data_IF_069744483080
#
_entry.id   IF_069744483080
#
_cell.length_a   1.000
_cell.length_b   1.000
_cell.length_c   1.000
_cell.angle_alpha   90.00
_cell.angle_beta   90.00
_cell.angle_gamma   90.00
#
_symmetry.space_group_name_H-M   'P 1'
#
loop_
_entity.id
_entity.type
_entity.pdbx_description
1 polymer ?
#
# COMPACT_ATOMS: atom_id res chain seq x y z
N UNK A 1 -58.99 -51.44 -0.32
CA UNK A 1 -57.89 -50.47 -0.12
C UNK A 1 -58.57 -49.82 1.46
N UNK A 2 -57.19 -50.29 2.39
CA UNK A 2 -57.70 -50.11 3.66
C UNK A 2 -56.70 -48.12 3.78
N UNK A 3 -57.65 -47.32 4.64
CA UNK A 3 -57.59 -46.31 4.48
C UNK A 3 -56.50 -46.01 6.07
N UNK A 4 -55.78 -44.88 6.09
CA UNK A 4 -54.47 -44.94 6.90
C UNK A 4 -54.91 -43.37 7.79
N UNK A 5 -55.59 -43.16 7.77
CA UNK A 5 -55.77 -41.96 8.18
C UNK A 5 -55.12 -40.45 7.68
N UNK A 6 -55.00 -39.44 7.91
CA UNK A 6 -54.91 -38.04 7.69
C UNK A 6 -52.86 -38.08 8.21
N UNK A 7 -52.40 -37.81 7.33
CA UNK A 7 -51.04 -37.67 8.03
C UNK A 7 -50.77 -36.24 9.06
N UNK A 8 -50.81 -36.95 10.38
CA UNK A 8 -50.16 -35.63 10.76
C UNK A 8 -48.78 -35.17 11.50
N UNK A 9 -49.05 -34.35 10.39
CA UNK A 9 -47.15 -33.78 11.03
C UNK A 9 -47.00 -33.49 12.28
N UNK A 10 -45.92 -34.65 12.66
CA UNK A 10 -46.04 -34.05 13.86
C UNK A 10 -45.33 -32.72 13.94
N UNK A 11 -45.61 -32.01 15.46
CA UNK A 11 -45.62 -31.07 15.50
C UNK A 11 -44.10 -30.91 15.80
N UNK A 12 -43.72 -30.10 14.89
CA UNK A 12 -41.69 -29.22 15.23
C UNK A 12 -41.74 -29.50 16.89
N UNK A 13 -40.73 -30.17 17.27
CA UNK A 13 -40.34 -30.19 18.68
C UNK A 13 -39.98 -28.87 18.52
N UNK A 14 -40.15 -28.14 19.33
CA UNK A 14 -39.82 -26.74 20.08
C UNK A 14 -38.29 -27.03 20.34
N UNK A 15 -37.27 -26.05 19.76
CA UNK A 15 -36.35 -26.28 19.94
C UNK A 15 -35.56 -25.82 21.20
N UNK A 16 -34.78 -26.42 21.99
CA UNK A 16 -34.42 -25.52 23.36
C UNK A 16 -33.43 -24.40 23.03
N UNK A 17 -33.92 -23.38 23.91
CA UNK A 17 -33.47 -22.08 23.79
C UNK A 17 -32.13 -22.17 23.16
N UNK A 18 -31.22 -23.00 23.77
CA UNK A 18 -29.54 -22.66 23.63
C UNK A 18 -29.39 -22.87 22.24
N UNK A 19 -30.37 -24.05 21.17
CA UNK A 19 -30.39 -23.34 20.23
C UNK A 19 -31.17 -22.94 19.02
N UNK A 20 -31.87 -22.29 19.66
CA UNK A 20 -32.21 -21.09 19.13
C UNK A 20 -31.47 -20.36 19.07
N UNK A 21 -31.17 -20.02 20.38
CA UNK A 21 -29.75 -18.87 20.04
C UNK A 21 -28.38 -19.03 19.28
N UNK A 22 -28.00 -20.48 19.45
CA UNK A 22 -27.07 -21.07 18.54
C UNK A 22 -27.29 -20.56 17.21
N UNK A 23 -28.80 -21.16 16.46
CA UNK A 23 -29.21 -21.14 15.35
C UNK A 23 -28.99 -19.47 14.36
N UNK A 24 -29.53 -18.85 15.97
CA UNK A 24 -29.35 -17.03 15.63
C UNK A 24 -28.74 -16.80 15.21
N UNK A 25 -27.64 -16.98 16.00
CA UNK A 25 -26.15 -16.53 16.20
C UNK A 25 -24.88 -17.05 14.90
N UNK A 26 -25.59 -18.47 14.10
CA UNK A 26 -25.07 -18.66 13.04
C UNK A 26 -25.65 -17.96 11.99
N UNK A 27 -26.84 -17.76 12.02
CA UNK A 27 -27.57 -17.08 10.87
C UNK A 27 -27.09 -15.40 10.74
N UNK A 28 -26.37 -15.12 12.10
CA UNK A 28 -26.20 -13.70 12.01
C UNK A 28 -25.18 -13.53 11.40
N UNK A 29 -23.78 -14.54 11.53
CA UNK A 29 -22.73 -14.83 11.25
C UNK A 29 -22.30 -14.46 9.86
N UNK A 30 -23.65 -15.58 8.74
CA UNK A 30 -23.46 -16.02 7.89
C UNK A 30 -24.27 -15.16 7.06
N UNK A 31 -25.02 -14.47 7.47
CA UNK A 31 -25.53 -12.97 7.00
C UNK A 31 -24.06 -11.78 6.48
N UNK A 32 -23.93 -11.55 8.36
CA UNK A 32 -22.78 -10.73 8.13
C UNK A 32 -21.92 -10.96 7.25
N UNK A 33 -21.07 -12.37 7.40
CA UNK A 33 -19.84 -12.67 6.38
C UNK A 33 -20.42 -12.53 4.80
N UNK A 34 -21.76 -12.59 4.34
CA UNK A 34 -22.16 -12.36 2.78
C UNK A 34 -22.26 -10.83 3.08
N UNK A 35 -22.69 -10.22 3.81
CA UNK A 35 -23.10 -8.99 3.28
C UNK A 35 -21.55 -7.83 3.39
N UNK A 36 -20.53 -8.31 4.34
CA UNK A 36 -19.13 -8.13 4.31
C UNK A 36 -18.62 -8.51 3.15
N UNK A 37 -18.85 -9.80 2.61
CA UNK A 37 -18.29 -9.75 1.51
C UNK A 37 -18.35 -9.44 0.43
N UNK A 38 -19.73 -9.15 0.03
CA UNK A 38 -20.55 -8.78 -1.72
C UNK A 38 -20.76 -7.28 -1.20
N UNK A 39 -21.37 -6.80 -0.12
CA UNK A 39 -22.00 -5.39 0.13
C UNK A 39 -20.99 -4.28 -0.03
N UNK A 40 -20.85 -4.05 1.54
CA UNK A 40 -19.75 -3.01 2.26
C UNK A 40 -19.08 -3.90 3.16
N UNK A 41 -17.49 -3.13 3.71
CA UNK A 41 -16.79 -3.64 4.40
C UNK A 41 -16.49 -2.39 5.34
N UNK A 42 -16.33 -2.36 6.42
CA UNK A 42 -16.06 -1.53 7.49
C UNK A 42 -14.23 -1.53 7.15
N UNK A 43 -13.45 -0.06 7.21
CA UNK A 43 -11.81 -0.41 7.44
C UNK A 43 -11.89 0.82 8.40
N UNK A 44 -10.49 1.15 9.27
CA UNK A 44 -9.98 1.99 9.56
C UNK A 44 -8.75 2.95 8.81
N UNK A 45 -8.21 4.05 8.98
CA UNK A 45 -7.41 4.71 8.75
C UNK A 45 -6.57 4.61 9.46
N UNK A 46 -5.43 3.78 9.93
CA UNK A 46 -4.13 3.54 10.76
C UNK A 46 -2.88 5.23 10.09
N UNK A 47 -2.93 5.74 8.86
CA UNK A 47 -1.70 6.50 8.22
C UNK A 47 -2.22 7.90 7.94
N UNK A 48 -1.37 9.20 7.62
CA UNK A 48 -1.80 9.85 7.04
C UNK A 48 -1.62 10.11 5.62
N UNK A 49 -1.56 9.09 4.97
CA UNK A 49 -1.39 9.41 3.88
C UNK A 49 -2.59 9.64 2.84
N UNK A 50 -3.69 9.43 3.25
CA UNK A 50 -4.83 10.48 2.19
C UNK A 50 -5.12 11.66 2.86
N UNK A 51 -4.24 12.07 3.89
CA UNK A 51 -4.64 13.71 4.49
C UNK A 51 -5.39 14.29 4.06
N UNK A 52 -5.99 15.11 4.90
CA UNK A 52 -6.98 16.11 4.47
C UNK A 52 -8.42 15.50 4.12
N UNK A 53 -8.31 14.37 3.06
CA UNK A 53 -10.01 14.07 2.84
C UNK A 53 -10.10 13.19 3.61
N UNK A 54 -8.94 12.13 4.51
CA UNK A 54 -9.32 11.07 5.21
C UNK A 54 -8.28 11.09 5.94
N UNK A 55 -8.52 11.18 7.24
CA UNK A 55 -7.89 11.50 8.22
C UNK A 55 -7.50 10.30 9.00
N UNK A 56 -6.18 10.36 10.15
CA UNK A 56 -6.29 9.22 10.83
C UNK A 56 -6.94 8.98 11.96
N UNK A 57 -7.48 7.92 12.17
CA UNK A 57 -8.66 7.62 12.96
C UNK A 57 -10.04 7.59 12.60
N UNK A 58 -9.86 8.41 10.83
CA UNK A 58 -11.69 7.54 10.23
C UNK A 58 -11.39 6.12 10.22
N UNK A 59 -13.16 5.62 10.02
CA UNK A 59 -13.63 4.52 9.94
C UNK A 59 -14.82 5.16 8.93
N UNK A 60 -14.46 4.24 7.82
CA UNK A 60 -14.93 4.20 5.94
C UNK A 60 -15.51 3.13 6.22
N UNK A 61 -17.15 3.32 5.32
CA UNK A 61 -17.85 2.26 4.76
C UNK A 61 -17.39 1.81 2.94
N UNK A 62 -16.61 0.92 2.79
CA UNK A 62 -16.37 1.14 1.18
C UNK A 62 -17.29 0.20 0.62
N UNK A 63 -17.92 1.16 -0.84
CA UNK A 63 -18.85 -0.32 -1.48
C UNK A 63 -18.26 -0.69 -2.40
N UNK A 64 -18.29 -2.00 -2.44
CA UNK A 64 -18.10 -3.01 -3.22
C UNK A 64 -18.39 -3.76 -4.49
N UNK A 65 -19.88 -3.14 -4.18
CA UNK A 65 -20.53 -3.26 -6.17
C UNK A 65 -20.68 -2.18 -6.55
N UNK A 66 -19.65 -0.84 -6.56
CA UNK A 66 -19.37 0.39 -7.18
C UNK A 66 -18.49 -0.65 -8.26
N UNK A 67 -17.37 -1.25 -8.16
CA UNK A 67 -16.51 -1.95 -8.98
C UNK A 67 -16.79 -3.28 -9.22
N UNK A 68 -18.08 -3.86 -8.75
CA UNK A 68 -18.44 -5.33 -8.48
C UNK A 68 -18.09 -6.19 -8.15
N UNK A 69 -18.64 -6.83 -7.10
CA UNK A 69 -17.75 -7.63 -5.74
C UNK A 69 -16.99 -9.29 -6.24
N UNK A 70 -15.55 -9.26 -5.43
CA UNK A 70 -14.82 -10.10 -6.08
C UNK A 70 -15.78 -11.52 -5.02
N UNK A 71 -15.49 -13.16 -5.71
CA UNK A 71 -15.69 -13.96 -5.03
C UNK A 71 -14.35 -14.30 -4.14
N UNK A 72 -14.81 -14.50 -3.68
CA UNK A 72 -13.54 -15.11 -2.22
C UNK A 72 -12.78 -15.60 -2.82
N UNK A 73 -11.45 -15.31 -2.91
CA UNK A 73 -10.51 -16.28 -3.50
C UNK A 73 -9.99 -17.54 -1.78
N UNK A 74 -10.24 -16.80 -0.86
CA UNK A 74 -10.29 -18.21 0.28
C UNK A 74 -11.62 -18.28 1.04
N UNK A 75 -12.77 -19.18 0.22
CA UNK A 75 -13.90 -19.09 0.97
C UNK A 75 -13.78 -19.98 2.23
N UNK A 76 -13.53 -20.84 2.38
CA UNK A 76 -13.03 -21.43 3.72
C UNK A 76 -12.42 -20.69 4.58
N UNK A 77 -12.84 -19.65 5.52
CA UNK A 77 -11.87 -18.58 6.29
C UNK A 77 -13.09 -18.21 7.81
N UNK A 78 -12.14 -18.29 8.58
CA UNK A 78 -12.59 -17.28 9.91
C UNK A 78 -13.44 -16.33 10.07
N UNK A 79 -14.98 -16.54 10.03
CA UNK A 79 -15.43 -14.98 9.88
C UNK A 79 -14.98 -13.86 11.01
N UNK A 80 -14.67 -12.80 10.47
CA UNK A 80 -14.51 -11.32 11.00
C UNK A 80 -12.92 -11.41 10.74
N UNK A 81 -11.87 -12.23 10.79
CA UNK A 81 -10.43 -12.30 10.82
C UNK A 81 -9.81 -12.25 9.14
N UNK A 82 -8.95 -11.15 8.88
CA UNK A 82 -8.80 -10.93 7.78
C UNK A 82 -7.59 -11.88 7.47
N UNK A 83 -6.57 -11.53 7.71
CA UNK A 83 -5.06 -12.71 7.41
C UNK A 83 -4.63 -13.69 8.29
N UNK A 84 -4.32 -13.41 9.84
CA UNK A 84 -4.50 -14.51 10.80
C UNK A 84 -5.23 -13.75 11.97
N UNK A 85 -5.05 -15.23 13.04
CA UNK A 85 -5.43 -15.12 14.04
C UNK A 85 -5.45 -14.28 15.30
N UNK A 86 -6.24 -13.48 15.83
CA UNK A 86 -5.32 -11.76 16.58
C UNK A 86 -4.76 -12.80 17.57
N UNK A 87 -3.58 -11.74 17.74
CA UNK A 87 -2.92 -12.65 19.02
C UNK A 87 -1.90 -13.80 18.42
N UNK A 88 -1.55 -14.52 17.07
CA UNK A 88 -1.21 -15.75 16.71
C UNK A 88 -0.53 -15.04 15.58
N UNK A 89 0.37 -15.85 14.89
CA UNK A 89 1.02 -15.50 13.77
C UNK A 89 -0.12 -17.06 12.68
N UNK A 90 -1.03 -17.31 12.97
CA UNK A 90 -2.22 -18.60 12.52
C UNK A 90 -3.04 -17.85 11.55
N UNK A 91 -2.74 -18.68 9.98
CA UNK A 91 -3.57 -18.41 9.05
C UNK A 91 -4.97 -18.03 9.68
N UNK A 92 -6.13 -17.13 9.12
CA UNK A 92 -7.47 -17.49 9.16
C UNK A 92 -8.20 -18.03 8.19
N UNK A 93 -7.59 -18.25 7.52
CA UNK A 93 -8.21 -19.23 6.39
C UNK A 93 -7.52 -20.79 6.22
N UNK A 94 -8.47 -21.63 5.25
CA UNK A 94 -7.31 -22.62 4.92
C UNK A 94 -7.26 -22.55 3.50
N UNK A 95 -5.44 -22.93 3.29
CA UNK A 95 -4.94 -22.86 2.18
C UNK A 95 -4.52 -23.68 1.11
N UNK A 96 -5.22 -25.23 1.47
CA UNK A 96 -5.21 -26.39 0.63
C UNK A 96 -6.35 -25.85 -0.70
N UNK A 97 -7.24 -25.33 -0.15
CA UNK A 97 -8.55 -24.91 -1.23
C UNK A 97 -8.78 -23.49 -1.39
N UNK A 98 -8.34 -22.83 -2.86
CA UNK A 98 -8.45 -21.72 -3.47
C UNK A 98 -9.24 -22.13 -4.74
N UNK A 99 -9.67 -20.50 -4.60
CA UNK A 99 -10.44 -20.01 -6.11
C UNK A 99 -9.88 -19.32 -6.72
N UNK A 100 -9.60 -19.39 -8.06
CA UNK A 100 -9.63 -18.36 -8.86
C UNK A 100 -10.43 -17.00 -8.78
N UNK A 101 -9.30 -16.22 -9.17
CA UNK A 101 -10.01 -15.06 -9.19
C UNK A 101 -11.20 -14.42 -10.53
N UNK A 102 -12.54 -14.36 -9.60
CA UNK A 102 -13.60 -13.38 -10.47
C UNK A 102 -14.23 -12.48 -9.84
N UNK A 103 -15.17 -11.68 -10.53
CA UNK A 103 -15.27 -10.83 -10.63
C UNK A 103 -16.87 -10.65 -10.93
N UNK A 104 -17.59 -10.48 -10.26
CA UNK A 104 -19.17 -10.17 -10.49
C UNK A 104 -19.09 -8.34 -10.94
N UNK A 105 -20.08 -8.62 -11.99
CA UNK A 105 -20.24 -6.86 -12.80
C UNK A 105 -20.69 -6.12 -11.55
N UNK A 106 -19.79 -4.54 -11.84
CA UNK A 106 -20.38 -3.84 -10.90
C UNK A 106 -21.17 -2.76 -11.59
N UNK A 107 -21.37 -1.49 -10.95
CA UNK A 107 -22.33 -0.69 -12.03
C UNK A 107 -21.33 0.45 -12.34
N UNK A 108 -20.05 0.09 -12.35
CA UNK A 108 -18.80 1.62 -12.56
C UNK A 108 -17.96 0.80 -12.74
N UNK A 109 -16.80 1.69 -13.04
CA UNK A 109 -15.58 1.21 -13.18
C UNK A 109 -14.65 2.03 -12.36
N UNK A 110 -13.04 1.46 -12.27
CA UNK A 110 -12.65 2.28 -11.50
C UNK A 110 -11.91 3.51 -12.47
N UNK A 111 -12.61 5.01 -11.99
CA UNK A 111 -12.29 5.85 -12.39
C UNK A 111 -11.33 6.35 -11.93
N UNK A 112 -10.30 7.64 -12.70
CA UNK A 112 -9.33 8.84 -12.26
C UNK A 112 -10.04 9.67 -10.64
N UNK A 113 -9.31 9.89 -10.26
CA UNK A 113 -9.57 10.59 -9.02
C UNK A 113 -10.05 9.62 -7.66
N UNK A 114 -10.55 8.74 -8.14
CA UNK A 114 -11.76 7.70 -7.27
C UNK A 114 -10.52 7.31 -5.87
N UNK A 115 -10.97 7.20 -4.71
CA UNK A 115 -10.53 6.97 -3.45
C UNK A 115 -10.85 5.18 -3.53
N UNK A 116 -9.73 4.54 -3.74
CA UNK A 116 -10.14 3.35 -4.12
C UNK A 116 -9.43 2.17 -2.79
N UNK A 117 -10.35 1.51 -2.09
CA UNK A 117 -9.37 0.48 -1.46
C UNK A 117 -8.84 -0.87 -2.12
N UNK A 118 -7.77 -1.78 -1.98
CA UNK A 118 -7.06 -2.36 -2.62
C UNK A 118 -6.25 -3.36 -1.40
N UNK A 119 -6.11 -4.76 -2.28
CA UNK A 119 -5.16 -5.71 -1.39
C UNK A 119 -3.58 -4.93 -1.95
N UNK A 120 -2.67 -4.90 -0.97
CA UNK A 120 -1.33 -4.61 -0.99
C UNK A 120 -0.73 -5.26 -2.06
N UNK A 121 -0.16 -4.68 -3.38
CA UNK A 121 0.16 -6.02 -4.17
C UNK A 121 1.43 -6.47 -4.25
N UNK A 122 2.52 -5.94 -3.06
CA UNK A 122 3.53 -6.47 -2.62
C UNK A 122 3.28 -7.17 -1.21
N UNK A 123 2.30 -7.24 -0.68
CA UNK A 123 2.01 -8.19 0.30
C UNK A 123 1.81 -9.82 -0.22
N UNK A 124 2.22 -10.46 -0.90
CA UNK A 124 1.80 -11.86 -1.32
C UNK A 124 2.67 -12.53 -0.33
N UNK A 125 4.24 -11.92 0.23
CA UNK A 125 4.65 -12.63 1.05
C UNK A 125 4.82 -11.60 2.21
N UNK A 126 4.86 -12.17 3.47
CA UNK A 126 4.85 -11.02 4.74
C UNK A 126 5.40 -12.23 6.24
N UNK A 127 7.10 -11.21 6.60
CA UNK A 127 7.47 -11.57 7.66
C UNK A 127 6.64 -11.16 8.94
N UNK A 128 6.92 -12.58 9.76
CA UNK A 128 5.98 -12.61 10.89
C UNK A 128 6.80 -12.49 12.19
N UNK A 129 6.86 -11.79 13.07
CA UNK A 129 6.94 -11.43 14.25
C UNK A 129 7.02 -10.03 14.26
N UNK A 130 7.43 -8.75 15.11
CA UNK A 130 7.90 -7.99 15.75
C UNK A 130 9.46 -7.17 15.07
N UNK A 131 9.80 -6.03 15.26
CA UNK A 131 11.73 -5.38 15.00
C UNK A 131 11.30 -5.67 16.27
N UNK A 132 12.52 -5.18 17.06
CA UNK A 132 12.97 -4.33 18.19
C UNK A 132 12.78 -3.28 18.46
N UNK A 133 11.90 -2.69 18.05
CA UNK A 133 10.54 -1.24 18.58
C UNK A 133 9.44 -2.00 19.11
N UNK A 134 9.11 -3.00 18.52
CA UNK A 134 7.88 -4.11 18.89
C UNK A 134 7.22 -3.44 17.59
N UNK A 135 7.42 -2.99 16.66
CA UNK A 135 6.51 -2.63 15.08
C UNK A 135 6.44 -3.68 14.57
N UNK A 136 4.87 -4.22 14.63
CA UNK A 136 4.58 -5.99 13.02
C UNK A 136 5.44 -5.32 12.01
N UNK A 137 6.08 -6.67 11.60
CA UNK A 137 6.54 -7.03 10.52
C UNK A 137 6.08 -7.03 9.27
N UNK A 138 4.24 -7.32 9.95
CA UNK A 138 3.68 -8.31 8.60
C UNK A 138 2.97 -7.13 8.39
N UNK A 139 2.87 -6.83 6.99
CA UNK A 139 2.41 -5.27 5.79
C UNK A 139 3.15 -4.64 5.55
N UNK A 140 4.75 -4.83 5.84
CA UNK A 140 5.60 -4.21 5.25
C UNK A 140 5.99 -5.57 3.84
N UNK A 141 6.94 -4.26 3.00
CA UNK A 141 7.31 -4.93 1.83
C UNK A 141 8.65 -6.41 2.06
N UNK A 142 7.91 -7.51 1.42
CA UNK A 142 9.25 -8.47 1.50
C UNK A 142 10.28 -8.17 0.72
N UNK A 143 9.72 -7.89 -0.73
CA UNK A 143 10.59 -7.53 -1.75
C UNK A 143 11.52 -6.26 -1.52
N UNK A 144 11.32 -5.26 -0.73
CA UNK A 144 11.95 -4.12 -0.36
C UNK A 144 12.92 -5.08 1.16
N UNK A 145 12.76 -5.56 1.36
CA UNK A 145 13.07 -6.19 2.66
C UNK A 145 14.66 -7.46 2.17
N UNK A 146 14.22 -7.94 0.70
CA UNK A 146 14.91 -9.10 0.18
C UNK A 146 15.86 -7.91 -0.39
N UNK A 147 15.44 -7.17 -1.27
CA UNK A 147 16.14 -6.26 -1.85
C UNK A 147 17.78 -5.31 -0.91
N UNK A 148 17.26 -4.84 0.39
CA UNK A 148 18.03 -3.96 0.76
C UNK A 148 19.28 -5.17 1.33
N UNK A 149 18.61 -6.53 1.95
CA UNK A 149 19.45 -7.52 2.84
C UNK A 149 20.54 -7.88 1.63
N UNK A 150 19.89 -8.21 0.25
CA UNK A 150 21.12 -8.74 -0.76
C UNK A 150 21.88 -7.21 -1.21
N UNK A 151 21.78 -5.98 -1.27
CA UNK A 151 22.58 -5.21 -1.65
C UNK A 151 23.29 -4.99 -0.31
N UNK A 152 22.91 -5.10 0.66
CA UNK A 152 23.80 -5.03 2.43
C UNK A 152 25.08 -6.20 2.41
N UNK A 153 24.74 -7.19 1.83
CA UNK A 153 25.00 -8.81 1.60
C UNK A 153 26.20 -7.97 0.41
N UNK A 154 26.00 -7.54 -0.58
CA UNK A 154 27.34 -7.65 -1.24
C UNK A 154 27.92 -6.43 -0.88
N UNK A 155 27.76 -5.24 0.04
CA UNK A 155 29.03 -4.09 0.41
C UNK A 155 29.47 -3.58 -0.63
N UNK A 156 29.09 -3.50 -1.32
CA UNK A 156 29.41 -3.28 -3.11
C UNK A 156 29.07 -1.99 -3.52
N UNK A 157 29.36 -1.14 -5.02
CA UNK A 157 28.76 -0.78 -5.96
C UNK A 157 27.70 -0.98 -6.27
N UNK A 158 26.46 0.17 -6.78
CA UNK A 158 25.80 -0.54 -7.21
C UNK A 158 25.28 -1.30 -8.63
N UNK A 159 26.90 -0.74 -9.49
CA UNK A 159 26.82 -1.22 -10.73
C UNK A 159 27.39 -2.66 -10.79
N UNK A 160 28.09 -3.01 -9.61
CA UNK A 160 28.75 -4.39 -9.21
C UNK A 160 27.49 -5.33 -8.69
N UNK A 161 26.47 -4.55 -7.83
CA UNK A 161 25.37 -5.62 -7.37
C UNK A 161 24.65 -5.80 -8.66
N UNK A 162 24.05 -5.30 -9.45
CA UNK A 162 23.47 -5.17 -10.27
C UNK A 162 23.92 -6.59 -11.56
N UNK A 163 25.50 -7.10 -11.65
CA UNK A 163 26.01 -7.75 -12.32
C UNK A 163 26.18 -9.16 -11.12
N UNK A 164 26.59 -9.28 -10.37
CA UNK A 164 26.07 -10.53 -9.28
C UNK A 164 24.64 -10.48 -8.74
N UNK A 165 23.51 -9.66 -9.27
CA UNK A 165 22.13 -9.61 -8.09
C UNK A 165 21.98 -10.63 -8.28
N UNK A 166 21.86 -11.93 -8.79
CA UNK A 166 21.22 -13.10 -8.54
C UNK A 166 21.46 -14.09 -7.57
N UNK A 167 23.08 -14.12 -7.04
CA UNK A 167 23.95 -14.42 -6.21
C UNK A 167 23.84 -13.90 -4.84
N UNK A 168 23.58 -12.65 -4.88
CA UNK A 168 23.04 -11.95 -3.57
C UNK A 168 21.61 -12.32 -2.83
N UNK A 169 20.59 -12.19 -4.06
CA UNK A 169 19.40 -12.43 -3.83
C UNK A 169 18.93 -13.42 -3.30
N UNK A 170 19.90 -14.74 -3.97
CA UNK A 170 19.85 -16.57 -3.15
C UNK A 170 20.05 -16.19 -2.05
N UNK A 171 21.40 -15.52 -1.60
CA UNK A 171 21.79 -15.39 -0.09
C UNK A 171 21.05 -14.21 0.91
N UNK A 172 20.51 -13.25 0.62
CA UNK A 172 19.05 -13.00 1.29
C UNK A 172 18.41 -13.63 1.31
N UNK A 173 17.48 -14.59 0.69
CA UNK A 173 16.45 -15.33 0.51
C UNK A 173 16.77 -16.59 1.11
N UNK A 174 17.91 -17.13 1.59
CA UNK A 174 18.34 -18.02 2.96
C UNK A 174 18.13 -17.35 4.35
N UNK A 175 19.04 -16.51 4.32
CA UNK A 175 18.67 -15.33 5.52
C UNK A 175 17.19 -15.19 5.72
N UNK A 176 16.22 -14.65 5.19
CA UNK A 176 15.35 -14.30 5.25
C UNK A 176 14.06 -14.77 5.36
N UNK A 177 14.16 -16.66 4.36
CA UNK A 177 13.25 -17.73 4.53
C UNK A 177 13.35 -19.04 5.53
N UNK A 178 14.80 -18.63 5.23
CA UNK A 178 15.23 -20.09 6.02
C UNK A 178 15.42 -20.07 7.63
N UNK A 179 16.70 -18.98 7.37
CA UNK A 179 17.84 -18.50 9.15
C UNK A 179 16.45 -17.40 9.67
N UNK A 180 15.48 -17.08 9.25
CA UNK A 180 13.74 -16.33 9.61
C UNK A 180 15.07 -14.65 10.53
N UNK A 181 16.13 -14.02 9.69
CA UNK A 181 16.69 -13.02 10.01
C UNK A 181 17.56 -12.16 9.12
N UNK A 182 17.31 -11.12 9.44
CA UNK A 182 17.37 -9.76 8.65
C UNK A 182 18.74 -9.04 8.96
N UNK A 183 20.10 -9.16 8.44
CA UNK A 183 21.72 -8.71 9.18
C UNK A 183 21.71 -7.11 8.64
N UNK A 184 20.85 -6.66 7.59
CA UNK A 184 21.33 -4.73 7.39
C UNK A 184 20.79 -4.00 8.72
N UNK A 185 19.90 -4.87 9.54
CA UNK A 185 19.60 -3.83 10.54
C UNK A 185 20.98 -3.23 11.50
N UNK A 186 20.83 -2.40 11.85
CA UNK A 186 21.83 -1.72 13.15
C UNK A 186 21.09 -0.81 14.14
N UNK A 187 21.39 -0.52 15.38
CA UNK A 187 20.97 0.44 15.81
C UNK A 187 22.60 1.49 15.93
N UNK A 188 21.74 3.13 16.13
CA UNK A 188 22.85 4.19 16.80
C UNK A 188 23.08 4.35 17.99
N UNK A 189 24.71 3.39 18.62
CA UNK A 189 24.80 3.76 20.39
C UNK A 189 25.13 5.93 20.35
N UNK A 190 25.33 5.70 21.70
CA UNK A 190 25.21 7.14 22.45
C UNK A 190 26.68 7.99 21.52
N UNK A 191 27.55 7.43 20.88
CA UNK A 191 28.39 8.14 20.27
C UNK A 191 27.86 7.96 19.02
N UNK A 192 26.97 8.41 18.23
CA UNK A 192 26.12 8.03 16.96
C UNK A 192 27.04 7.10 15.75
N UNK A 193 27.85 5.65 16.72
CA UNK A 193 27.95 5.23 16.02
C UNK A 193 26.92 3.73 15.67
N UNK A 194 27.05 3.44 14.05
CA UNK A 194 26.16 2.04 13.87
C UNK A 194 26.84 0.67 14.39
N UNK A 195 26.09 0.36 15.24
CA UNK A 195 26.48 -1.02 15.74
C UNK A 195 25.23 -2.75 14.90
N UNK A 196 26.16 -3.25 14.42
CA UNK A 196 25.13 -4.12 13.91
C UNK A 196 24.17 -4.67 14.34
N UNK A 197 23.22 -5.11 14.14
CA UNK A 197 22.10 -5.61 15.44
C UNK A 197 20.52 -6.63 14.55
N UNK A 198 21.51 -7.22 13.88
CA UNK A 198 20.43 -8.02 12.98
C UNK A 198 19.11 -8.88 13.74
N UNK A 199 17.76 -8.47 13.02
CA UNK A 199 16.68 -8.70 13.16
C UNK A 199 16.04 -10.41 12.85
N UNK A 200 15.96 -10.56 14.54
CA UNK A 200 15.12 -12.40 13.92
C UNK A 200 13.61 -12.21 14.10
N UNK A 201 13.08 -13.28 13.56
CA UNK A 201 11.94 -12.45 13.28
C UNK A 201 11.10 -14.03 13.73
N UNK A 202 9.95 -14.33 13.43
CA UNK A 202 8.69 -15.68 14.29
C UNK A 202 8.75 -16.59 12.77
N UNK A 203 9.04 -16.26 11.26
CA UNK A 203 9.06 -16.46 10.16
C UNK A 203 8.03 -15.90 8.89
N UNK A 204 7.69 -16.53 8.13
CA UNK A 204 7.05 -15.77 7.17
C UNK A 204 5.99 -16.30 6.62
N UNK A 205 4.85 -16.12 5.97
CA UNK A 205 3.89 -16.70 4.81
C UNK A 205 3.92 -15.75 3.33
N UNK A 206 3.12 -16.71 2.59
CA UNK A 206 2.52 -16.66 1.83
C UNK A 206 1.21 -16.48 1.71
N UNK A 207 0.35 -15.13 1.42
CA UNK A 207 -1.08 -14.95 0.85
C UNK A 207 -1.85 -15.09 0.14
N UNK A 208 -2.81 -15.36 -0.28
CA UNK A 208 -4.13 -15.06 -1.92
C UNK A 208 -4.02 -13.46 -1.27
N UNK A 209 -4.69 -13.36 -2.48
CA UNK A 209 -4.49 -11.54 -3.18
C UNK A 209 -6.29 -11.02 -2.03
N UNK A 210 -7.01 -11.92 -1.65
CA UNK A 210 -7.74 -11.44 -1.05
C UNK A 210 -7.64 -11.39 0.65
N UNK A 211 -6.53 -11.88 0.81
CA UNK A 211 -6.02 -12.08 2.04
C UNK A 211 -4.62 -11.02 2.61
N UNK A 212 -3.89 -10.22 1.45
CA UNK A 212 -3.02 -9.34 1.90
C UNK A 212 -3.36 -8.34 2.74
N UNK A 213 -2.87 -7.02 3.16
CA UNK A 213 -3.08 -6.16 4.04
C UNK A 213 -3.93 -5.02 2.73
N UNK A 214 -4.74 -4.51 3.76
CA UNK A 214 -5.51 -3.19 2.47
C UNK A 214 -5.08 -2.10 2.86
N UNK A 215 -5.26 -1.13 1.80
CA UNK A 215 -4.48 0.13 1.32
C UNK A 215 -5.68 0.79 0.99
N UNK A 216 -5.71 2.46 1.08
CA UNK A 216 -6.79 3.78 0.20
C UNK A 216 -5.72 4.28 -0.19
N UNK A 217 -6.34 4.73 -1.45
CA UNK A 217 -5.17 5.74 -2.36
C UNK A 217 -6.35 5.82 -3.50
N UNK A 218 -5.73 7.52 -3.98
CA UNK A 218 -6.38 7.71 -5.16
C UNK A 218 -6.00 7.17 -5.81
N UNK A 219 -6.92 6.88 -7.06
CA UNK A 219 -7.07 6.06 -8.68
C UNK A 219 -6.33 7.31 -9.54
N UNK A 220 -4.83 7.72 -9.85
CA UNK A 220 -4.16 8.22 -10.83
C UNK A 220 -4.53 8.60 -12.26
N UNK A 221 -4.29 7.04 -12.39
CA UNK A 221 -3.94 6.15 -13.56
C UNK A 221 -4.97 4.94 -13.74
N UNK A 222 -5.88 4.82 -15.09
CA UNK A 222 -6.22 3.72 -14.88
C UNK A 222 -5.77 3.16 -16.62
N UNK A 223 -6.24 1.95 -16.57
CA UNK A 223 -5.47 1.34 -17.69
C UNK A 223 -5.79 1.10 -19.03
N UNK A 224 -4.57 1.50 -19.64
CA UNK A 224 -3.91 2.00 -20.98
C UNK A 224 -3.63 3.58 -20.85
N UNK A 225 -3.28 3.75 -19.56
CA UNK A 225 -3.01 5.15 -19.18
C UNK A 225 -0.95 5.20 -19.72
N UNK A 226 -0.74 6.46 -20.40
CA UNK A 226 0.22 6.77 -20.07
C UNK A 226 0.67 8.20 -18.95
N UNK A 227 2.31 7.37 -18.09
CA UNK A 227 2.07 8.26 -17.17
C UNK A 227 3.60 9.06 -16.75
N UNK A 228 3.72 10.07 -16.24
CA UNK A 228 5.21 11.02 -16.51
C UNK A 228 4.81 11.54 -14.83
N UNK A 229 5.86 11.66 -13.94
CA UNK A 229 5.80 12.68 -13.10
C UNK A 229 7.13 13.49 -13.19
N UNK A 230 6.63 14.89 -13.02
CA UNK A 230 7.84 16.37 -13.05
C UNK A 230 7.71 16.74 -11.82
N UNK A 231 9.05 17.20 -11.19
CA UNK A 231 8.79 18.14 -10.14
C UNK A 231 7.52 18.07 -9.36
N UNK A 232 7.30 16.12 -8.90
CA UNK A 232 5.95 15.82 -8.36
C UNK A 232 4.47 15.84 -8.19
N UNK A 233 4.67 16.80 -9.90
CA UNK A 233 3.33 16.95 -10.67
C UNK A 233 3.28 15.44 -11.80
N UNK A 234 1.83 15.11 -11.41
CA UNK A 234 1.56 14.04 -12.18
C UNK A 234 1.02 14.57 -13.63
N UNK A 235 1.39 13.97 -14.88
CA UNK A 235 1.07 14.00 -15.98
C UNK A 235 0.41 12.71 -16.59
N UNK A 236 -0.92 12.83 -17.07
CA UNK A 236 -1.24 11.62 -17.82
C UNK A 236 -1.94 11.78 -19.09
N UNK A 237 -1.12 10.88 -20.08
CA UNK A 237 -1.58 11.03 -21.37
C UNK A 237 -1.02 12.20 -22.12
N UNK A 238 0.07 12.37 -21.07
CA UNK A 238 0.61 14.48 -22.06
C UNK A 238 -0.36 15.27 -21.44
N UNK A 239 -0.77 15.41 -20.62
CA UNK A 239 -1.96 16.40 -20.26
C UNK A 239 -1.81 16.58 -17.86
N UNK A 240 -1.48 17.21 -17.44
CA UNK A 240 -1.60 17.87 -16.20
C UNK A 240 -2.94 16.66 -15.74
N UNK A 241 -2.57 15.72 -14.99
CA UNK A 241 -3.43 15.18 -14.01
C UNK A 241 -4.22 16.08 -12.63
N UNK A 242 -5.51 15.79 -12.49
CA UNK A 242 -6.60 16.72 -11.62
C UNK A 242 -4.94 16.71 -9.92
N UNK A 243 -5.19 17.29 -9.60
CA UNK A 243 -4.73 17.42 -8.14
C UNK A 243 -4.84 18.29 -7.14
N UNK A 244 -6.25 17.91 -5.98
CA UNK A 244 -6.43 18.67 -5.25
C UNK A 244 -6.11 19.38 -3.96
N UNK A 245 -6.23 20.78 -4.01
CA UNK A 245 -5.61 22.01 -2.97
C UNK A 245 -5.07 21.34 -1.75
N UNK A 246 -6.29 20.15 -1.32
CA UNK A 246 -5.45 19.76 -0.37
C UNK A 246 -4.36 18.77 -0.42
N UNK A 247 -3.97 18.27 -1.74
CA UNK A 247 -3.21 17.34 -1.50
C UNK A 247 -1.55 17.93 -0.86
N UNK A 248 -0.54 17.34 -0.01
CA UNK A 248 0.14 17.67 0.87
C UNK A 248 1.45 17.30 0.65
N UNK A 249 2.85 18.05 0.49
CA UNK A 249 3.59 17.68 -0.08
C UNK A 249 4.63 18.20 1.39
N UNK A 250 5.93 17.82 1.84
CA UNK A 250 6.98 18.28 2.48
C UNK A 250 7.77 19.60 1.77
N UNK A 251 7.73 20.79 2.53
CA UNK A 251 8.19 22.05 2.50
C UNK A 251 9.24 22.27 3.50
N UNK A 252 10.50 22.60 2.99
CA UNK A 252 11.19 23.70 4.19
C UNK A 252 11.28 24.94 4.03
N UNK A 253 11.04 25.46 5.38
CA UNK A 253 10.83 27.00 5.96
C UNK A 253 12.48 27.05 6.95
N UNK A 254 12.82 27.71 6.39
CA UNK A 254 13.11 29.26 6.98
C UNK A 254 12.25 30.13 8.01
N UNK A 255 12.74 30.21 9.15
CA UNK A 255 12.36 31.04 10.09
C UNK A 255 12.70 31.59 10.81
N UNK A 256 12.26 33.46 11.45
CA UNK A 256 13.59 34.04 12.02
C UNK A 256 12.53 33.98 13.48
N UNK A 257 11.67 32.42 13.63
CA UNK A 257 11.32 32.14 15.26
C UNK A 257 11.38 30.58 15.28
N UNK A 258 12.13 30.49 16.74
CA UNK A 258 11.76 29.19 16.79
C UNK A 258 10.25 28.69 17.02
N UNK A 259 10.02 27.75 17.00
CA UNK A 259 8.42 26.97 16.93
C UNK A 259 7.99 26.72 18.39
N UNK A 260 7.78 27.43 18.84
CA UNK A 260 7.49 26.83 20.67
C UNK A 260 6.12 26.27 20.43
N UNK A 261 5.89 25.58 21.65
CA UNK A 261 4.40 24.77 21.51
C UNK A 261 3.33 25.77 21.52
N UNK A 262 3.42 27.19 22.29
CA UNK A 262 2.14 28.19 21.09
C UNK A 262 2.03 27.67 19.49
N UNK A 263 3.11 27.87 19.06
CA UNK A 263 3.23 28.71 17.65
C UNK A 263 2.73 26.66 17.16
N UNK A 264 3.36 25.97 17.41
CA UNK A 264 3.20 24.27 17.24
C UNK A 264 1.25 24.33 17.31
N UNK A 265 0.85 24.47 18.14
CA UNK A 265 -0.50 24.38 18.26
C UNK A 265 -1.31 25.21 17.67
N UNK A 266 -0.84 26.65 17.49
CA UNK A 266 -1.81 27.79 16.14
C UNK A 266 -1.29 27.37 14.94
N UNK A 267 -0.18 26.09 14.46
CA UNK A 267 -0.27 25.73 13.50
C UNK A 267 -1.43 24.32 13.19
N UNK A 268 -1.28 23.90 14.11
CA UNK A 268 -2.53 22.68 14.56
C UNK A 268 -3.87 23.33 14.31
N UNK A 269 -4.45 24.01 14.66
CA UNK A 269 -5.17 25.04 14.79
C UNK A 269 -5.78 25.35 13.10
N UNK A 270 -4.80 26.49 12.69
CA UNK A 270 -5.33 26.98 11.43
C UNK A 270 -5.04 26.31 10.30
N UNK A 271 -4.08 25.59 10.37
CA UNK A 271 -3.47 24.92 9.08
C UNK A 271 -3.89 23.37 9.07
N UNK A 272 -4.06 22.62 10.00
CA UNK A 272 -4.16 21.60 10.35
C UNK A 272 -2.21 20.57 10.31
N UNK A 273 -1.65 21.35 10.59
CA UNK A 273 -0.22 20.94 10.51
C UNK A 273 0.20 20.33 11.85
N UNK A 274 0.64 18.90 11.60
CA UNK A 274 0.43 18.10 12.70
C UNK A 274 1.36 18.51 13.52
N UNK A 275 2.35 19.20 14.48
CA UNK A 275 3.32 19.36 15.48
C UNK A 275 4.39 18.17 15.48
N UNK A 276 4.03 16.92 15.73
CA UNK A 276 4.77 16.02 15.44
C UNK A 276 5.31 15.49 14.18
N UNK A 277 4.98 15.58 13.42
CA UNK A 277 5.69 15.80 11.88
C UNK A 277 6.37 16.70 11.35
N UNK A 278 6.48 17.82 12.00
CA UNK A 278 7.44 18.98 12.09
C UNK A 278 8.92 18.90 12.50
N UNK A 279 9.83 18.16 11.47
CA UNK A 279 11.16 17.57 11.86
C UNK A 279 12.15 19.00 11.27
N UNK A 280 13.33 19.51 12.02
CA UNK A 280 14.36 20.35 11.90
C UNK A 280 15.58 19.20 11.40
N UNK A 281 15.84 20.47 10.49
CA UNK A 281 17.25 20.03 9.98
C UNK A 281 18.61 20.79 10.65
N UNK A 282 19.51 20.36 11.33
CA UNK A 282 20.01 20.93 12.23
C UNK A 282 21.48 21.27 11.14
N UNK A 283 21.34 21.05 10.07
CA UNK A 283 22.68 21.77 9.39
C UNK A 283 22.25 22.71 8.46
N UNK A 284 21.42 22.89 8.46
CA UNK A 284 20.64 24.02 7.61
C UNK A 284 19.91 25.23 8.45
N UNK A 285 19.58 24.71 9.68
CA UNK A 285 18.19 24.93 9.99
C UNK A 285 17.15 24.92 9.50
N UNK A 286 16.50 24.43 8.37
CA UNK A 286 15.56 24.63 7.62
C UNK A 286 14.45 23.40 8.22
N UNK A 287 13.20 24.00 8.91
CA UNK A 287 12.00 22.85 9.17
C UNK A 287 11.43 22.31 8.38
N UNK A 288 11.37 21.10 7.70
CA UNK A 288 10.71 20.30 6.97
C UNK A 288 9.25 20.16 7.49
N UNK A 289 8.37 21.02 7.03
CA UNK A 289 6.81 20.48 7.35
C UNK A 289 5.92 19.91 6.20
N UNK A 290 5.26 18.98 6.69
CA UNK A 290 4.07 18.58 6.21
C UNK A 290 2.74 19.87 5.26
N UNK A 291 2.77 19.85 4.51
CA UNK A 291 1.04 21.11 4.95
C UNK A 291 0.42 20.69 3.19
N UNK A 292 -0.83 21.16 3.14
CA UNK A 292 -1.48 21.12 1.60
C UNK A 292 -1.27 22.56 1.15
N UNK A 293 -1.17 22.17 -0.42
CA UNK A 293 -0.68 23.36 -1.64
C UNK A 293 -1.72 24.73 -0.77
N UNK A 294 -2.93 24.60 -0.02
CA UNK A 294 -3.74 25.38 0.30
C UNK A 294 -3.17 26.22 1.69
N UNK A 295 -2.74 25.00 2.43
CA UNK A 295 -2.10 26.16 3.80
C UNK A 295 -0.33 26.46 3.87
N UNK A 296 -0.02 26.04 2.40
CA UNK A 296 1.04 26.36 2.05
C UNK A 296 0.99 27.99 1.52
N UNK A 297 -0.07 28.73 0.75
CA UNK A 297 -0.46 29.93 0.32
C UNK A 297 -0.56 30.59 1.37
N UNK A 298 -1.03 30.61 3.05
CA UNK A 298 -1.27 31.52 3.94
C UNK A 298 -0.05 31.29 4.64
N UNK A 299 0.26 30.39 4.67
CA UNK A 299 1.65 30.29 5.83
C UNK A 299 3.21 30.69 5.10
N UNK A 300 2.99 30.69 4.12
CA UNK A 300 4.05 31.53 3.34
C UNK A 300 4.33 32.83 3.53
N UNK A 301 2.85 33.52 3.92
CA UNK A 301 2.82 35.05 4.01
C UNK A 301 3.03 35.47 5.36
N UNK A 302 3.39 34.65 6.50
CA UNK A 302 2.85 34.47 7.95
C UNK A 302 4.31 35.58 8.05
N UNK A 303 4.80 36.67 8.85
CA UNK A 303 5.54 37.92 8.94
C UNK A 303 7.07 36.81 9.34
N UNK A 304 6.91 35.77 10.18
CA UNK A 304 8.19 35.02 10.84
C UNK A 304 8.51 33.92 9.93
N UNK A 305 8.27 33.88 8.48
CA UNK A 305 8.58 33.00 7.69
C UNK A 305 9.57 33.40 6.79
N UNK A 306 10.58 33.18 6.73
CA UNK A 306 11.89 33.90 5.75
C UNK A 306 12.33 33.51 4.45
N UNK A 307 11.86 32.47 4.54
CA UNK A 307 11.98 31.79 3.14
C UNK A 307 11.06 29.97 3.31
N UNK A 308 10.66 29.80 2.14
CA UNK A 308 9.92 28.30 1.91
C UNK A 308 9.85 27.84 0.74
N UNK A 309 10.15 26.89 0.61
CA UNK A 309 10.27 26.19 -0.64
C UNK A 309 9.48 24.39 -0.58
N UNK A 310 9.18 23.42 -1.81
CA UNK A 310 8.96 22.13 -1.88
C UNK A 310 10.30 21.24 -1.45
N UNK A 311 10.09 20.45 -0.45
CA UNK A 311 11.35 19.32 -0.88
C UNK A 311 11.41 18.48 -1.69
N UNK A 312 11.91 18.87 -2.82
CA UNK A 312 11.83 17.92 -4.00
C UNK A 312 12.90 17.18 -4.10
N UNK A 313 12.93 16.09 -4.57
CA UNK A 313 14.53 15.36 -4.81
C UNK A 313 14.28 15.03 -6.49
N UNK A 314 15.15 15.80 -6.74
CA UNK A 314 15.94 15.88 -7.92
C UNK A 314 16.15 14.60 -8.96
N UNK A 315 16.63 14.56 -9.70
CA UNK A 315 16.62 13.60 -10.77
C UNK A 315 18.07 12.96 -10.52
N UNK A 316 18.63 11.98 -10.41
CA UNK A 316 19.37 11.08 -9.99
C UNK A 316 19.94 11.52 -8.37
N UNK A 317 19.03 11.70 -7.52
CA UNK A 317 19.43 12.01 -6.28
C UNK A 317 19.88 10.67 -5.07
N UNK A 318 19.06 9.44 -5.84
CA UNK A 318 19.64 8.04 -5.71
C UNK A 318 21.07 7.47 -6.26
N UNK A 319 21.55 8.51 -6.93
CA UNK A 319 22.53 7.81 -7.41
C UNK A 319 24.31 8.49 -6.55
N UNK A 320 23.70 8.86 -4.92
CA UNK A 320 24.55 9.45 -4.27
C UNK A 320 25.17 7.73 -3.64
N UNK A 321 25.80 7.42 -3.53
CA UNK A 321 26.37 5.91 -2.78
C UNK A 321 26.15 6.19 -1.23
N UNK A 322 25.98 7.42 -0.43
CA UNK A 322 25.76 7.49 0.39
C UNK A 322 23.79 7.35 0.97
N UNK A 323 23.26 7.70 -0.23
CA UNK A 323 21.81 7.42 -0.06
C UNK A 323 21.74 5.87 -0.45
N UNK A 324 22.16 5.08 -1.33
CA UNK A 324 21.71 3.87 -1.74
C UNK A 324 22.69 2.77 -0.75
N UNK A 325 23.70 2.97 0.02
CA UNK A 325 24.26 2.78 1.04
C UNK A 325 23.72 1.93 1.42
N UNK A 326 22.43 2.59 1.56
CA UNK A 326 21.43 1.48 2.87
C UNK A 326 19.67 1.48 2.40
N UNK A 327 19.52 1.28 1.15
CA UNK A 327 17.91 1.69 0.59
C UNK A 327 18.28 1.13 -0.69
N UNK A 328 18.54 0.32 -1.49
CA UNK A 328 18.82 0.32 -2.63
C UNK A 328 17.63 0.59 -3.80
N UNK A 329 17.62 1.11 -4.97
CA UNK A 329 16.52 1.62 -5.76
C UNK A 329 15.21 1.24 -4.99
N UNK A 330 14.62 1.96 -4.21
CA UNK A 330 13.18 2.36 -3.23
C UNK A 330 12.10 2.61 -4.10
N UNK A 331 12.16 3.10 -5.19
CA UNK A 331 11.63 3.33 -6.18
C UNK A 331 11.21 2.68 -7.73
N UNK A 332 9.86 2.15 -7.76
CA UNK A 332 9.68 1.32 -8.70
C UNK A 332 10.67 1.82 -10.13
N UNK A 333 10.64 0.98 -11.02
CA UNK A 333 10.84 -0.56 -10.74
C UNK A 333 11.99 -1.15 -10.31
N UNK A 334 12.58 -0.34 -8.95
CA UNK A 334 13.82 -0.53 -8.36
C UNK A 334 15.29 -1.29 -9.05
N UNK A 335 15.21 -0.92 -10.26
CA UNK A 335 16.59 -1.32 -11.08
C UNK A 335 17.24 -0.07 -11.37
N UNK A 336 18.65 -0.46 -11.39
CA UNK A 336 19.31 1.06 -12.68
C UNK A 336 19.54 1.66 -13.28
N UNK A 337 18.58 0.86 -14.00
CA UNK A 337 17.89 1.35 -15.60
C UNK A 337 17.50 2.94 -15.30
N UNK A 338 16.50 2.84 -14.33
CA UNK A 338 15.88 4.06 -13.36
C UNK A 338 17.04 4.69 -12.50
N UNK A 339 18.19 4.84 -12.13
CA UNK A 339 18.62 5.38 -11.31
C UNK A 339 18.43 6.93 -11.38
N UNK A 340 18.36 7.87 -12.46
CA UNK A 340 17.53 9.04 -12.11
C UNK A 340 16.32 9.66 -11.72
N UNK A 341 15.58 8.50 -11.51
CA UNK A 341 14.16 8.71 -11.22
C UNK A 341 14.03 8.60 -9.81
N UNK A 342 13.15 9.93 -9.28
CA UNK A 342 12.56 10.03 -7.78
C UNK A 342 11.17 9.83 -7.51
N UNK A 343 10.39 10.08 -6.84
CA UNK A 343 9.07 10.10 -6.06
C UNK A 343 8.70 11.41 -6.92
N UNK A 344 9.90 12.13 -6.91
CA UNK A 344 8.98 13.85 -7.61
C UNK A 344 9.63 13.66 -9.16
N UNK A 345 10.57 12.57 -9.94
CA UNK A 345 10.72 12.79 -11.18
C UNK A 345 10.69 11.52 -11.98
N UNK A 346 9.81 10.80 -12.60
CA UNK A 346 10.12 9.76 -13.02
C UNK A 346 8.90 9.03 -14.46
N UNK A 347 9.31 8.75 -14.95
CA UNK A 347 8.76 8.09 -16.34
C UNK A 347 9.44 8.69 -17.43
N UNK A 348 8.89 8.88 -18.76
CA UNK A 348 7.09 8.29 -18.90
C UNK A 348 7.22 6.67 -18.80
N UNK A 349 6.36 6.41 -18.38
CA UNK A 349 5.57 4.59 -18.79
C UNK A 349 4.37 4.41 -19.01
N UNK A 350 3.69 2.86 -19.88
CA UNK A 350 2.70 2.70 -20.04
C UNK A 350 1.64 1.28 -18.98
N UNK A 351 0.71 2.24 -18.94
CA UNK A 351 0.11 1.30 -17.67
C UNK A 351 -0.80 0.00 -18.84
N UNK A 352 -0.55 -0.75 -18.53
CA UNK A 352 -1.37 -1.92 -19.37
C UNK A 352 -2.77 -2.23 -19.19
N UNK A 353 -3.86 -2.12 -19.90
CA UNK A 353 -4.62 -2.88 -20.14
C UNK A 353 -4.66 -4.00 -20.53
N UNK A 354 -5.89 -5.20 -20.00
CA UNK A 354 -6.64 -6.25 -20.79
C UNK A 354 -6.39 -6.20 -21.65
N UNK A 355 -6.26 -7.49 -22.48
CA UNK A 355 -5.85 -7.50 -23.83
C UNK A 355 -4.64 -6.65 -24.95
N UNK A 356 -3.90 -5.84 -24.34
CA UNK A 356 -3.03 -5.42 -24.81
C UNK A 356 -1.70 -6.55 -25.01
N UNK A 357 -1.02 -6.40 -26.21
CA UNK A 357 -0.32 -6.79 -26.72
C UNK A 357 1.52 -5.63 -26.48
N UNK A 358 2.16 -6.05 -25.94
CA UNK A 358 2.93 -4.97 -25.92
C UNK A 358 4.31 -5.60 -26.51
N UNK A 359 5.34 -5.45 -27.13
CA UNK A 359 6.49 -4.86 -27.41
C UNK A 359 7.79 -5.30 -26.45
N UNK A 360 8.67 -6.83 -26.19
CA UNK A 360 9.31 -6.52 -24.88
C UNK A 360 10.31 -6.46 -25.34
N UNK A 361 11.48 -5.67 -24.71
CA UNK A 361 12.77 -5.52 -24.80
C UNK A 361 13.70 -5.57 -23.42
N UNK A 362 14.91 -5.19 -22.99
CA UNK A 362 15.39 -5.42 -22.49
C UNK A 362 15.03 -4.10 -21.35
N UNK A 363 14.56 -3.32 -21.59
CA UNK A 363 14.45 -1.55 -21.04
C UNK A 363 13.34 -1.88 -20.86
N UNK A 364 12.44 -2.01 -21.16
CA UNK A 364 10.83 -2.10 -20.84
C UNK A 364 9.96 -3.03 -20.54
N UNK A 365 11.10 -4.30 -20.50
CA UNK A 365 10.35 -5.81 -19.50
C UNK A 365 10.77 -5.60 -18.24
N UNK A 366 11.54 -4.91 -17.84
CA UNK A 366 11.85 -4.46 -16.64
C UNK A 366 10.80 -3.85 -15.38
N UNK A 367 9.92 -3.12 -16.12
CA UNK A 367 8.43 -2.34 -15.67
C UNK A 367 7.27 -3.17 -15.69
N UNK A 368 7.14 -4.33 -16.48
CA UNK A 368 6.31 -5.26 -16.32
C UNK A 368 6.93 -6.93 -15.88
N UNK A 369 7.54 -6.82 -15.39
CA UNK A 369 8.15 -7.87 -14.62
C UNK A 369 7.37 -8.64 -13.53
N UNK A 370 6.40 -7.51 -12.85
CA UNK A 370 5.97 -8.14 -11.65
C UNK A 370 5.22 -8.31 -12.16
N UNK A 371 4.05 -8.09 -12.97
CA UNK A 371 2.83 -8.09 -13.53
C UNK A 371 3.12 -9.44 -14.15
N UNK A 372 3.85 -9.81 -15.22
CA UNK A 372 4.06 -10.81 -15.83
C UNK A 372 4.11 -12.25 -15.08
N UNK A 373 5.24 -12.33 -14.22
CA UNK A 373 5.73 -12.90 -13.16
C UNK A 373 4.68 -13.29 -11.62
N UNK A 374 4.61 -12.39 -11.31
CA UNK A 374 3.46 -12.39 -9.72
C UNK A 374 2.31 -12.21 -9.79
N UNK A 375 1.69 -10.87 -11.01
CA UNK A 375 0.03 -11.54 -10.90
C UNK A 375 -0.70 -11.65 -12.01
N UNK A 376 0.26 -12.11 -13.09
CA UNK A 376 -0.21 -13.31 -14.25
C UNK A 376 0.10 -14.74 -14.47
N UNK A 377 0.78 -14.82 -13.52
CA UNK A 377 1.26 -16.08 -12.95
C UNK A 377 2.37 -16.71 -14.21
N UNK A 378 2.96 -16.11 -14.80
CA UNK A 378 3.84 -16.53 -15.70
C UNK A 378 5.83 -16.54 -14.89
N UNK A 379 6.58 -17.57 -15.49
CA UNK A 379 8.09 -17.11 -15.29
C UNK A 379 8.49 -16.18 -16.47
N UNK A 380 9.05 -15.47 -15.57
CA UNK A 380 9.67 -14.77 -16.17
C UNK A 380 11.41 -14.45 -16.45
N UNK A 381 11.99 -13.84 -17.28
CA UNK A 381 13.63 -13.85 -17.55
C UNK A 381 14.45 -13.32 -18.23
N UNK A 382 15.13 -12.87 -17.82
CA UNK A 382 15.89 -11.70 -18.93
C UNK A 382 17.27 -12.09 -19.08
N UNK A 383 18.21 -12.10 -20.30
CA UNK A 383 18.92 -13.27 -20.70
C UNK A 383 19.65 -12.13 -21.48
N UNK A 384 21.31 -11.25 -21.50
CA UNK A 384 21.31 -10.38 -22.15
C UNK A 384 20.35 -9.53 -22.45
N UNK A 385 20.03 -9.66 -23.80
CA UNK A 385 18.97 -8.72 -24.53
C UNK A 385 17.74 -9.34 -24.59
N UNK A 386 17.34 -10.69 -24.53
CA UNK A 386 16.51 -11.51 -24.48
C UNK A 386 15.47 -11.83 -23.63
N UNK A 387 14.27 -11.59 -23.86
CA UNK A 387 13.39 -12.16 -22.72
C UNK A 387 12.65 -13.25 -23.36
N UNK A 388 12.60 -14.32 -21.72
CA UNK A 388 11.89 -15.76 -21.41
C UNK A 388 10.60 -15.39 -21.07
N UNK A 389 9.70 -16.03 -21.24
CA UNK A 389 8.35 -15.97 -21.19
C UNK A 389 7.70 -17.69 -20.75
N UNK A 390 7.47 -18.28 -19.64
CA UNK A 390 7.71 -19.78 -19.40
C UNK A 390 8.94 -20.20 -20.30
N UNK A 391 10.09 -19.72 -20.41
CA UNK A 391 11.24 -20.49 -20.97
C UNK A 391 11.03 -20.61 -22.53
N UNK A 392 10.16 -19.47 -23.19
CA UNK A 392 10.29 -19.44 -24.60
C UNK A 392 10.57 -18.09 -24.63
N UNK A 393 11.40 -18.02 -25.55
CA UNK A 393 11.61 -16.69 -25.95
C UNK A 393 10.35 -15.78 -26.75
N UNK A 394 10.06 -14.44 -26.06
CA UNK A 394 9.61 -13.76 -26.30
C UNK A 394 9.88 -12.53 -26.37
N UNK A 395 9.07 -11.88 -27.70
CA UNK A 395 9.56 -10.46 -28.50
C UNK A 395 7.99 -9.85 -28.03
N UNK A 396 7.05 -10.06 -27.49
CA UNK A 396 5.81 -9.34 -27.50
C UNK A 396 5.34 -10.64 -25.74
N UNK A 397 3.81 -9.03 -24.94
CA UNK A 397 3.36 -9.95 -24.07
C UNK A 397 1.46 -9.76 -24.50
N UNK A 398 1.08 -10.53 -24.09
CA UNK A 398 -0.94 -9.79 -23.83
C UNK A 398 -0.68 -10.00 -22.94
N UNK A 399 -1.34 -8.72 -22.05
CA UNK A 399 -1.81 -8.66 -20.59
C UNK A 399 -2.80 -9.30 -20.43
N UNK A 400 -3.09 -9.79 -19.22
CA UNK A 400 -4.66 -10.67 -19.27
C UNK A 400 -5.53 -9.58 -18.23
N UNK A 401 -4.98 -9.14 -17.64
CA UNK A 401 -5.65 -7.80 -16.34
C UNK A 401 -5.50 -6.43 -16.81
N UNK A 402 -6.63 -5.61 -16.19
CA UNK A 402 -6.29 -4.21 -16.39
C UNK A 402 -5.25 -3.49 -15.17
N UNK A 403 -4.95 -2.78 -15.38
CA UNK A 403 -3.90 -1.99 -14.11
C UNK A 403 -4.49 -1.07 -14.02
N UNK A 404 -4.10 -0.44 -12.39
CA UNK A 404 -4.35 0.70 -12.39
C UNK A 404 -2.69 1.80 -11.20
N UNK A 405 -2.86 3.09 -11.22
CA UNK A 405 -1.49 3.41 -10.41
C UNK A 405 -2.61 4.06 -9.54
N UNK A 406 -2.20 3.72 -8.40
CA UNK A 406 -2.60 4.56 -7.14
C UNK A 406 -1.53 5.30 -6.54
N UNK A 407 -2.17 6.62 -5.93
CA UNK A 407 -1.35 7.99 -5.09
C UNK A 407 -1.91 7.61 -4.25
N UNK A 408 -1.26 8.39 -3.03
CA UNK A 408 -1.57 9.06 -1.92
C UNK A 408 -1.48 10.35 -1.85
N UNK A 409 -2.53 11.27 -0.87
CA UNK A 409 -2.89 12.77 -1.42
C UNK A 409 -1.83 13.51 -0.56
N UNK A 410 -1.00 12.82 0.35
CA UNK A 410 0.00 13.12 1.25
C UNK A 410 1.29 12.22 0.47
N UNK A 411 1.54 13.29 -0.88
CA UNK A 411 2.46 13.03 -1.91
C UNK A 411 3.92 12.49 -1.22
N UNK A 412 4.67 12.94 -0.55
CA UNK A 412 5.67 13.19 0.29
C UNK A 412 6.06 12.07 1.15
N UNK A 413 4.53 11.37 1.72
CA UNK A 413 4.62 10.54 3.35
C UNK A 413 3.44 9.57 3.13
N UNK A 414 3.55 9.24 1.64
CA UNK A 414 2.87 7.98 1.12
C UNK A 414 3.93 7.02 0.22
N UNK A 415 3.40 5.92 1.15
CA UNK A 415 3.95 4.21 0.07
C UNK A 415 2.80 4.31 -0.58
N UNK A 416 2.95 4.30 -2.05
CA UNK A 416 2.18 3.56 -3.12
C UNK A 416 2.67 3.15 -4.15
N UNK A 417 2.15 3.35 -5.19
CA UNK A 417 2.45 2.95 -6.44
C UNK A 417 4.04 3.13 -6.99
N UNK A 418 4.16 4.46 -6.65
CA UNK A 418 5.68 5.13 -7.03
C UNK A 418 6.98 3.97 -6.43
N UNK A 419 6.66 3.46 -5.24
CA UNK A 419 7.18 2.34 -4.28
C UNK A 419 7.06 0.81 -5.52
N UNK A 420 6.03 0.27 -4.95
CA UNK A 420 5.99 -1.00 -5.73
C UNK A 420 5.04 -1.24 -7.16
N UNK A 421 5.10 -0.04 -7.80
CA UNK A 421 4.45 -0.08 -9.36
C UNK A 421 2.43 -0.36 -9.15
N UNK A 422 2.55 -1.11 -10.36
CA UNK A 422 1.33 -1.56 -10.53
C UNK A 422 0.08 -2.14 -9.62
N UNK A 423 -0.90 -1.96 -9.84
CA UNK A 423 -2.49 -2.17 -8.73
C UNK A 423 -3.10 -3.56 -9.83
N UNK A 424 -2.73 -4.29 -9.69
CA UNK A 424 -3.65 -4.90 -10.98
C UNK A 424 -5.03 -5.30 -10.85
N UNK A 425 -6.08 -5.25 -11.47
CA UNK A 425 -7.60 -5.30 -11.06
C UNK A 425 -8.19 -6.67 -10.22
N UNK A 426 -7.19 -7.59 -10.04
CA UNK A 426 -7.56 -8.90 -8.68
C UNK A 426 -7.49 -8.11 -7.12
N UNK A 427 -6.79 -7.10 -7.26
CA UNK A 427 -6.18 -6.63 -6.25
C UNK A 427 -7.63 -5.28 -5.63
N UNK A 428 -7.87 -5.16 -6.94
CA UNK A 428 -9.16 -3.97 -6.16
C UNK A 428 -10.04 -4.26 -5.00
N UNK A 429 -10.60 -4.00 -4.11
CA UNK A 429 -11.93 -3.91 -3.07
C UNK A 429 -13.20 -3.23 -3.44
N UNK A 430 -13.11 -2.35 -3.62
CA UNK A 430 -14.02 -1.20 -3.61
C UNK A 430 -13.82 -0.21 -3.77
N UNK A 431 -14.87 1.11 -3.71
CA UNK A 431 -14.97 2.57 -3.75
C UNK A 431 -15.40 3.10 -2.34
N UNK A 432 -13.90 3.88 -2.20
CA UNK A 432 -14.66 4.54 -0.26
C UNK A 432 -15.76 5.21 -0.63
N UNK A 433 -16.46 5.31 0.14
CA UNK A 433 -17.89 5.36 0.62
C UNK A 433 -18.66 6.79 0.99
N UNK A 434 -18.12 6.41 2.24
CA UNK A 434 -18.78 7.91 3.55
C UNK A 434 -17.64 7.26 4.83
N UNK A 435 -17.44 8.61 5.82
CA UNK A 435 -16.82 8.11 7.10
C UNK A 435 -17.78 7.67 8.29
N UNK A 436 -18.34 6.41 8.32
CA UNK A 436 -19.00 6.52 9.38
C UNK A 436 -18.86 6.45 11.22
N UNK A 437 -17.33 7.02 11.20
CA UNK A 437 -17.37 6.78 12.31
C UNK A 437 -15.76 8.07 12.48
N UNK A 438 -15.38 8.80 13.44
CA UNK A 438 -13.70 9.56 13.08
C UNK A 438 -13.63 9.89 14.91
N UNK A 439 -11.97 9.35 14.71
CA UNK A 439 -11.81 9.79 16.22
C UNK A 439 -10.42 10.01 16.12
N UNK A 440 -10.30 11.70 16.81
CA UNK A 440 -8.76 11.76 16.91
C UNK A 440 -8.07 11.22 18.03
N UNK A 441 -6.79 10.18 17.41
CA UNK A 441 -6.45 9.93 18.28
C UNK A 441 -5.61 10.15 18.95
N UNK A 442 -5.08 11.35 19.18
CA UNK A 442 -4.48 12.46 20.11
C UNK A 442 -5.22 13.19 21.42
N UNK A 443 -6.28 13.25 21.00
CA UNK A 443 -7.52 14.01 21.97
C UNK A 443 -7.94 13.29 23.10
N UNK A 444 -7.23 11.72 22.81
CA UNK A 444 -8.14 10.41 24.61
C UNK A 444 -9.26 10.60 23.93
N UNK A 445 -10.04 10.59 25.02
CA UNK A 445 -11.58 10.49 25.21
C UNK A 445 -12.59 11.23 24.63
N UNK A 446 -11.95 12.57 24.76
CA UNK A 446 -12.71 13.19 23.90
C UNK A 446 -12.63 13.83 22.06
N UNK A 447 -11.89 12.99 22.07
CA UNK A 447 -11.46 13.08 20.08
C UNK A 447 -12.39 12.85 19.24
N UNK A 448 -13.84 13.11 19.71
CA UNK A 448 -15.14 12.17 18.27
C UNK A 448 -14.59 13.42 17.62
N UNK A 449 -14.51 13.42 16.39
CA UNK A 449 -14.70 14.70 15.04
C UNK A 449 -15.80 14.17 14.33
N UNK A 450 -17.11 15.23 15.54
CA UNK A 450 -18.50 14.74 15.01
C UNK A 450 -18.82 15.56 13.57
N UNK A 451 -17.94 16.67 12.90
CA UNK A 451 -18.38 17.16 11.49
C UNK A 451 -17.95 16.13 10.61
N UNK A 452 -17.13 15.03 10.84
CA UNK A 452 -16.83 14.08 9.65
C UNK A 452 -17.58 12.83 9.79
N UNK A 453 -18.47 12.85 10.52
CA UNK A 453 -19.48 11.75 10.47
C UNK A 453 -20.32 12.13 9.34
N UNK A 454 -20.85 10.70 9.09
CA UNK A 454 -21.44 10.73 7.62
C UNK A 454 -21.33 11.44 6.40
N UNK A 455 -19.92 11.99 6.61
CA UNK A 455 -18.95 12.50 5.04
C UNK A 455 -18.89 12.34 3.85
N UNK A 456 -18.92 12.06 2.98
CA UNK A 456 -18.31 11.88 1.54
C UNK A 456 -16.99 11.23 1.91
N UNK A 457 -16.92 10.45 1.29
CA UNK A 457 -15.11 10.49 1.09
C UNK A 457 -14.28 11.00 0.50
N UNK A 458 -15.51 11.49 -0.71
CA UNK A 458 -14.97 12.30 -1.80
C UNK A 458 -15.58 13.39 -2.52
#
# INVERSE_FOLDING_TARGET
>A
MTWTGPLIWKSKKEKGLIREWGDALLFAIVAAGIIRGFFFEAFTIPTGSMEKDLLIGDYLFVNKIAYGPKLPQTPLAVPFFHNNIPGTYTKSYLHWFGMDYHRLPGYTDVERNDIVVFNYPAGDTALLGRNKRGDELQGHNYYQFLRDEAFYLCNCSAEQFEQDRDKYYAQARENLLVKNTMTHTFFVDDYNRRVADPTKFEGWIERPTDKKENYIKRCVGIPGDSLEIINGKLIVNGEDAYLDENAQYNYNVIANRIFDDRIKTSLKEKFDINPSEISINYSNGAMRIPMSMKAYEEFSELGYVDSIWVDWKQKGYYNNPDVMKYNYMQIFPNDLITKDWTEDNMGPWYLPKAGDEIELNKFNAIFYRRAIESYEKNKYRIDGDNVYINGQLANTYTFKMNYYWLMGDNRHNSLDSRMWGYVPEDHVVGKAAFIWFSKDNEAGHEGVRWNRIFQSAH
#
